data_IF_804495318630
#
_entry.id   IF_804495318630
#
_cell.length_a   1.000
_cell.length_b   1.000
_cell.length_c   1.000
_cell.angle_alpha   90.00
_cell.angle_beta   90.00
_cell.angle_gamma   90.00
#
_symmetry.space_group_name_H-M   'P 1'
#
loop_
_entity.id
_entity.type
_entity.pdbx_description
1 polymer ?
#
# COMPACT_ATOMS: atom_id res chain seq x y z
N UNK A 1 29.17 -15.96 11.16
CA UNK A 1 27.69 -15.78 10.68
C UNK A 1 27.45 -14.63 11.02
N UNK A 2 26.74 -14.04 10.19
CA UNK A 2 26.38 -12.50 10.31
C UNK A 2 25.10 -12.81 11.31
N UNK A 3 25.18 -11.72 12.18
CA UNK A 3 23.89 -11.28 13.13
C UNK A 3 23.44 -10.15 12.77
N UNK A 4 22.36 -10.16 13.22
CA UNK A 4 21.15 -9.31 12.52
C UNK A 4 19.95 -8.94 14.03
N UNK A 5 19.91 -8.40 14.18
CA UNK A 5 18.65 -7.52 14.68
C UNK A 5 17.75 -6.83 14.18
N UNK A 6 16.27 -7.62 14.88
CA UNK A 6 15.22 -7.91 13.97
C UNK A 6 14.19 -6.67 15.17
N UNK A 7 13.12 -5.59 13.78
CA UNK A 7 12.10 -5.06 14.69
C UNK A 7 11.06 -5.27 13.77
N UNK A 8 9.80 -5.13 14.19
CA UNK A 8 8.58 -5.33 13.67
C UNK A 8 7.94 -4.20 14.28
N UNK A 9 6.89 -3.64 13.24
CA UNK A 9 6.03 -2.86 13.36
C UNK A 9 4.16 -2.89 12.47
N UNK A 10 3.36 -2.51 13.11
CA UNK A 10 2.01 -2.59 12.49
C UNK A 10 2.26 -1.30 11.10
N UNK A 11 1.57 -2.42 10.17
CA UNK A 11 1.48 -1.92 9.08
C UNK A 11 0.22 -0.90 8.97
N UNK A 12 0.60 0.76 8.13
CA UNK A 12 -0.51 1.01 8.32
C UNK A 12 -2.09 0.62 7.87
N UNK A 13 -3.10 1.37 8.68
CA UNK A 13 -4.36 0.68 8.20
C UNK A 13 -5.20 1.61 7.69
N UNK A 14 -4.54 2.84 7.52
CA UNK A 14 -5.04 3.82 6.85
C UNK A 14 -4.12 5.25 6.46
N UNK A 15 -4.64 5.65 5.59
CA UNK A 15 -3.78 6.34 4.42
C UNK A 15 -3.50 8.12 5.20
N UNK A 16 -2.67 8.43 4.92
CA UNK A 16 -2.26 9.52 5.82
C UNK A 16 -2.41 10.93 4.72
N UNK A 17 -3.06 12.20 5.06
CA UNK A 17 -3.34 13.31 4.38
C UNK A 17 -2.03 14.08 4.24
N UNK A 18 -1.46 14.17 3.04
CA UNK A 18 -0.08 15.30 2.46
C UNK A 18 -0.97 16.21 1.28
N UNK A 19 0.15 17.33 1.42
CA UNK A 19 -0.12 18.29 0.54
C UNK A 19 0.11 17.40 -1.18
N UNK A 20 -0.74 17.54 -1.87
CA UNK A 20 -0.83 17.07 -3.24
C UNK A 20 -1.61 15.58 -3.41
N UNK A 21 -1.89 15.19 -1.96
CA UNK A 21 -2.34 13.65 -1.89
C UNK A 21 -3.79 13.38 -1.71
N UNK A 22 -4.75 13.62 -2.81
CA UNK A 22 -5.87 13.30 -2.82
C UNK A 22 -7.10 12.53 -2.60
N UNK A 23 -6.40 11.25 -3.10
CA UNK A 23 -7.27 10.18 -3.53
C UNK A 23 -6.49 8.91 -2.34
N UNK A 24 -7.38 8.38 -1.94
CA UNK A 24 -7.59 7.00 -0.55
C UNK A 24 -6.65 6.43 -0.73
N UNK A 25 -6.15 6.28 -2.00
CA UNK A 25 -5.29 5.17 -2.34
C UNK A 25 -3.79 6.04 -2.51
N UNK A 26 -3.42 6.93 -3.10
CA UNK A 26 -2.34 7.88 -2.61
C UNK A 26 -2.04 8.14 -1.07
N UNK A 27 -3.00 8.28 0.03
CA UNK A 27 -3.06 8.57 1.39
C UNK A 27 -2.40 7.29 1.44
N UNK A 28 -2.89 6.27 1.33
CA UNK A 28 -2.07 4.89 1.72
C UNK A 28 -1.01 4.41 1.62
N UNK A 29 -0.64 4.66 0.20
CA UNK A 29 0.95 4.96 -0.30
C UNK A 29 1.50 5.81 0.64
N UNK A 30 1.08 6.98 0.58
CA UNK A 30 2.02 7.79 1.12
C UNK A 30 2.27 7.29 3.05
N UNK A 31 1.50 6.89 3.84
CA UNK A 31 0.85 6.07 4.93
C UNK A 31 2.58 4.86 4.66
N UNK A 32 2.52 3.97 4.42
CA UNK A 32 3.35 3.35 3.81
C UNK A 32 4.64 3.57 3.70
N UNK A 33 4.93 4.72 2.63
CA UNK A 33 5.99 5.27 2.37
C UNK A 33 6.59 5.75 3.64
N UNK A 34 6.05 6.65 4.49
CA UNK A 34 6.59 7.35 5.65
C UNK A 34 7.01 6.24 7.17
N UNK A 35 6.24 5.07 6.62
CA UNK A 35 6.39 4.36 7.77
C UNK A 35 7.63 3.31 7.40
N UNK A 36 8.37 3.20 5.90
CA UNK A 36 9.20 3.00 5.28
C UNK A 36 10.42 3.58 5.95
N UNK A 37 9.99 4.87 5.32
CA UNK A 37 11.55 5.94 5.07
C UNK A 37 11.64 6.05 6.74
N UNK A 38 10.68 6.20 7.84
CA UNK A 38 11.23 6.43 8.99
C UNK A 38 12.16 5.20 9.68
N UNK A 39 11.61 4.16 9.22
CA UNK A 39 12.59 3.01 9.37
C UNK A 39 13.66 2.85 8.44
N UNK A 40 13.71 3.33 7.22
CA UNK A 40 15.18 3.64 6.73
C UNK A 40 16.29 4.58 7.39
N UNK A 41 15.49 5.66 7.85
CA UNK A 41 16.38 6.54 8.52
C UNK A 41 16.79 6.45 9.74
N UNK A 42 16.44 5.05 9.96
CA UNK A 42 16.79 4.41 11.83
C UNK A 42 17.73 3.42 11.55
N UNK A 43 18.10 3.35 10.11
CA UNK A 43 19.01 1.93 9.71
C UNK A 43 18.58 1.00 9.76
N UNK A 44 16.73 0.67 9.34
CA UNK A 44 16.27 -0.64 9.24
C UNK A 44 16.27 -0.39 7.65
N UNK A 45 16.47 -2.00 7.38
CA UNK A 45 16.20 -2.50 5.94
C UNK A 45 15.00 -3.41 6.08
N UNK A 46 14.55 -3.04 5.37
CA UNK A 46 13.11 -3.94 4.88
C UNK A 46 13.23 -5.11 5.08
N UNK A 47 12.30 -5.98 5.16
CA UNK A 47 12.52 -7.17 4.86
C UNK A 47 11.28 -8.42 4.47
N UNK A 48 9.85 -7.91 4.84
CA UNK A 48 8.81 -8.45 4.73
C UNK A 48 7.11 -8.12 5.06
N UNK A 49 6.31 -7.92 5.00
CA UNK A 49 5.08 -8.24 5.23
C UNK A 49 4.48 -9.64 5.92
N UNK A 50 4.09 -9.55 6.79
CA UNK A 50 3.57 -10.30 7.35
C UNK A 50 1.83 -10.13 8.00
N UNK A 51 0.77 -11.25 7.77
CA UNK A 51 0.15 -11.05 8.18
C UNK A 51 -0.37 -12.31 9.68
N UNK A 52 -0.85 -12.21 10.56
CA UNK A 52 -0.80 -13.23 11.40
C UNK A 52 -1.89 -13.00 12.46
N UNK A 53 -2.64 -14.10 13.10
CA UNK A 53 -3.60 -14.27 13.82
C UNK A 53 -3.43 -13.43 14.71
N UNK A 54 -4.15 -12.38 15.80
CA UNK A 54 -3.63 -11.95 17.11
C UNK A 54 -4.96 -12.20 18.52
N UNK A 55 -4.54 -13.02 19.24
CA UNK A 55 -5.53 -13.52 20.35
C UNK A 55 -6.12 -11.97 20.92
N UNK A 56 -6.93 -11.94 21.25
CA UNK A 56 -7.27 -10.71 21.83
C UNK A 56 -8.57 -11.05 22.93
N UNK A 57 -8.51 -10.13 24.09
CA UNK A 57 -9.79 -10.54 25.26
C UNK A 57 -10.89 -9.54 24.28
N UNK A 58 -11.95 -10.31 24.52
CA UNK A 58 -13.81 -9.77 23.85
C UNK A 58 -14.70 -9.92 24.90
N UNK A 59 -14.70 -8.29 25.92
CA UNK A 59 -15.38 -8.50 26.96
C UNK A 59 -15.41 -8.62 28.18
N UNK A 60 -15.78 -9.54 28.79
CA UNK A 60 -15.56 -9.86 30.42
C UNK A 60 -15.27 -11.17 30.54
N UNK A 61 -15.06 -12.07 29.38
CA UNK A 61 -14.84 -13.48 29.84
C UNK A 61 -14.68 -14.05 28.28
N UNK A 62 -14.78 -13.27 27.23
CA UNK A 62 -14.33 -14.24 25.98
C UNK A 62 -12.64 -13.83 25.32
N UNK A 63 -12.67 -14.39 24.04
CA UNK A 63 -11.32 -13.90 23.51
C UNK A 63 -11.73 -13.93 21.97
N UNK A 64 -11.41 -13.22 21.30
CA UNK A 64 -11.36 -12.96 19.66
C UNK A 64 -9.91 -13.28 18.98
N UNK A 65 -10.30 -13.37 17.55
CA UNK A 65 -8.95 -13.63 16.77
C UNK A 65 -9.16 -12.09 16.01
N UNK A 66 -7.82 -11.88 15.94
CA UNK A 66 -7.91 -10.49 14.65
C UNK A 66 -6.68 -10.59 14.09
N UNK A 67 -6.46 -10.62 12.47
CA UNK A 67 -5.56 -10.79 11.90
C UNK A 67 -5.14 -9.05 12.14
N UNK A 68 -3.68 -9.20 11.70
CA UNK A 68 -3.01 -8.29 11.97
C UNK A 68 -2.05 -8.24 11.08
N UNK A 69 -1.46 -7.00 10.25
CA UNK A 69 -0.84 -6.96 9.28
C UNK A 69 0.56 -6.33 9.42
N UNK A 70 1.63 -6.61 9.47
CA UNK A 70 3.21 -6.28 10.28
C UNK A 70 4.04 -6.25 9.23
N UNK A 71 5.15 -5.21 9.04
CA UNK A 71 5.85 -4.86 8.65
C UNK A 71 6.97 -5.60 9.39
N UNK A 72 8.19 -6.31 8.69
CA UNK A 72 9.35 -6.47 9.51
C UNK A 72 10.79 -5.90 8.89
N UNK A 73 11.63 -5.50 10.04
CA UNK A 73 12.45 -5.12 9.49
C UNK A 73 14.25 -5.44 10.34
N UNK A 74 14.93 -5.58 9.25
CA UNK A 74 16.23 -6.30 9.82
C UNK A 74 17.38 -5.41 9.88
N UNK A 75 18.52 -5.03 10.96
CA UNK A 75 19.81 -4.36 10.66
C UNK A 75 20.87 -5.30 10.96
N UNK A 76 22.10 -5.34 10.80
CA UNK A 76 22.88 -6.18 11.04
C UNK A 76 23.74 -5.42 12.33
N UNK A 77 23.87 -6.22 13.32
CA UNK A 77 24.94 -5.86 14.59
C UNK A 77 25.62 -5.20 14.48
N UNK A 78 26.09 -4.47 15.32
CA UNK A 78 27.58 -3.52 14.97
C UNK A 78 28.86 -4.45 15.10
N UNK A 79 28.61 -5.48 15.49
CA UNK A 79 29.84 -6.69 15.49
C UNK A 79 30.16 -7.29 14.49
N UNK A 80 28.73 -7.60 13.68
CA UNK A 80 29.03 -8.19 12.60
C UNK A 80 29.04 -7.25 11.44
N UNK A 81 28.77 -6.04 11.26
CA UNK A 81 29.03 -5.16 10.02
C UNK A 81 30.35 -5.35 9.20
N UNK A 82 31.17 -5.81 9.59
CA UNK A 82 32.73 -5.90 9.10
C UNK A 82 33.20 -6.67 7.99
N UNK A 83 31.69 -6.72 7.07
CA UNK A 83 31.76 -7.80 5.84
C UNK A 83 31.20 -7.21 4.40
N UNK A 84 30.63 -6.26 4.53
CA UNK A 84 29.30 -5.95 3.55
C UNK A 84 29.50 -4.46 2.97
N UNK A 85 30.69 -3.62 3.06
CA UNK A 85 30.47 -2.52 2.36
C UNK A 85 31.19 -2.95 0.99
N UNK A 86 29.95 -2.80 0.14
CA UNK A 86 29.52 -3.22 -1.34
C UNK A 86 30.49 -2.03 -1.91
N UNK A 87 31.22 -1.67 -1.84
CA UNK A 87 32.09 -0.31 -2.86
C UNK A 87 31.89 -0.79 -4.52
N UNK A 88 30.22 -0.34 -4.99
CA UNK A 88 30.07 -0.49 -6.30
C UNK A 88 31.39 0.53 -6.82
N UNK A 89 32.49 0.56 -6.92
CA UNK A 89 33.56 0.90 -7.80
C UNK A 89 33.13 0.31 -9.19
N UNK A 90 32.11 1.63 -9.88
CA UNK A 90 32.20 1.84 -11.14
C UNK A 90 33.24 2.67 -11.32
N UNK A 91 34.47 1.82 -11.44
CA UNK A 91 35.22 2.87 -12.24
C UNK A 91 35.43 1.86 -13.56
N UNK A 92 35.02 1.48 -15.10
CA UNK A 92 36.00 1.79 -16.17
C UNK A 92 35.01 2.53 -17.12
N UNK A 93 35.25 3.27 -17.49
CA UNK A 93 34.48 4.18 -18.65
C UNK A 93 35.53 3.07 -20.08
N UNK A 94 35.07 2.45 -21.42
CA UNK A 94 35.40 2.54 -22.33
C UNK A 94 34.87 3.71 -23.29
N UNK A 95 35.93 4.36 -23.77
CA UNK A 95 35.99 5.24 -24.89
C UNK A 95 35.71 4.90 -26.08
N UNK A 96 34.56 4.19 -26.75
CA UNK A 96 34.44 4.08 -28.01
C UNK A 96 34.90 5.07 -29.31
N UNK A 97 35.96 4.50 -29.36
CA UNK A 97 36.73 6.02 -30.51
C UNK A 97 35.66 6.24 -31.29
N UNK A 98 35.59 7.49 -32.29
CA UNK A 98 34.93 7.86 -33.20
C UNK A 98 35.39 7.66 -34.44
N UNK A 99 34.86 7.44 -35.63
CA UNK A 99 35.21 7.93 -37.32
C UNK A 99 34.11 7.87 -38.01
N UNK A 100 33.99 8.77 -38.28
CA UNK A 100 33.08 9.76 -39.45
C UNK A 100 32.34 9.17 -40.50
N UNK A 101 31.01 9.85 -41.00
CA UNK A 101 30.25 10.42 -42.13
C UNK A 101 30.08 9.37 -43.27
N UNK A 102 29.16 9.45 -43.79
CA UNK A 102 28.66 9.72 -45.27
C UNK A 102 27.22 10.11 -45.36
N UNK A 103 26.42 11.35 -45.49
CA UNK A 103 25.82 11.59 -46.62
C UNK A 103 24.16 11.43 -46.59
N UNK A 104 23.71 12.31 -45.69
CA UNK A 104 22.46 12.62 -46.01
C UNK A 104 21.95 13.12 -47.45
N UNK A 105 20.94 13.00 -48.41
CA UNK A 105 20.18 13.90 -48.84
C UNK A 105 18.66 14.01 -47.96
N UNK A 106 17.81 14.56 -47.12
CA UNK A 106 16.77 15.80 -47.66
C UNK A 106 15.85 15.23 -48.75
N UNK A 107 14.12 15.90 -48.76
CA UNK A 107 13.50 16.19 -48.13
C UNK A 107 12.02 15.55 -48.24
N UNK A 108 10.57 16.40 -48.21
CA UNK A 108 10.36 17.76 -47.18
C UNK A 108 9.41 17.27 -46.50
N UNK A 109 9.06 18.22 -45.38
CA UNK A 109 7.95 18.04 -45.01
C UNK A 109 6.48 18.13 -45.42
N UNK A 110 5.31 18.49 -44.86
CA UNK A 110 4.32 18.46 -44.92
C UNK A 110 3.41 18.64 -43.93
N UNK A 111 2.57 19.68 -43.85
CA UNK A 111 1.82 20.41 -42.85
C UNK A 111 0.69 19.56 -42.36
N UNK A 112 0.66 20.18 -40.78
CA UNK A 112 -0.50 20.59 -40.02
C UNK A 112 -1.83 19.63 -40.45
N UNK A 113 -2.13 19.21 -39.23
CA UNK A 113 -3.67 19.47 -38.58
C UNK A 113 -4.40 19.03 -37.91
N UNK A 114 -5.31 19.03 -36.86
CA UNK A 114 -5.27 19.55 -35.39
C UNK A 114 -6.54 17.85 -35.54
N UNK A 115 -6.91 16.70 -34.77
CA UNK A 115 -7.17 16.22 -34.88
C UNK A 115 -7.94 16.35 -33.08
N UNK A 116 -8.97 17.09 -33.09
CA UNK A 116 -9.94 16.88 -31.67
C UNK A 116 -10.47 15.97 -31.47
N UNK A 117 -9.73 14.81 -30.78
CA UNK A 117 -10.21 13.48 -30.05
C UNK A 117 -10.08 14.04 -28.59
N UNK A 118 -9.78 14.79 -27.70
CA UNK A 118 -9.98 14.67 -26.49
C UNK A 118 -11.47 15.13 -26.31
N UNK A 119 -12.29 14.12 -26.01
CA UNK A 119 -13.52 14.50 -25.90
C UNK A 119 -14.32 13.23 -25.75
N UNK A 120 -14.51 12.62 -24.72
CA UNK A 120 -15.60 11.67 -24.68
C UNK A 120 -14.72 9.89 -24.73
N UNK A 121 -15.08 9.64 -23.39
CA UNK A 121 -15.20 8.34 -22.74
C UNK A 121 -14.47 8.27 -21.06
N UNK A 122 -14.44 9.50 -20.75
CA UNK A 122 -14.81 9.25 -18.79
C UNK A 122 -16.94 8.56 -19.16
N UNK A 123 -16.75 7.77 -18.47
CA UNK A 123 -18.06 7.36 -17.83
C UNK A 123 -18.28 5.95 -17.97
N UNK A 124 -17.12 5.57 -16.77
CA UNK A 124 -17.66 3.83 -16.47
C UNK A 124 -16.53 3.72 -15.48
N UNK A 125 -17.24 4.78 -14.10
CA UNK A 125 -17.33 4.17 -12.70
C UNK A 125 -18.25 3.36 -12.46
N UNK A 126 -17.62 1.96 -12.53
CA UNK A 126 -18.72 1.42 -12.08
C UNK A 126 -19.17 1.15 -10.52
N UNK A 127 -20.52 1.71 -10.04
CA UNK A 127 -20.87 1.91 -8.98
C UNK A 127 -21.49 0.35 -8.85
N UNK A 128 -21.12 -0.46 -8.66
CA UNK A 128 -21.89 -1.82 -8.13
C UNK A 128 -22.61 -1.23 -6.98
N UNK A 129 -24.02 -1.44 -6.62
CA UNK A 129 -25.14 -1.05 -5.85
C UNK A 129 -24.31 -1.81 -4.59
N UNK A 130 -24.09 -0.46 -3.59
CA UNK A 130 -24.67 -1.13 -1.69
C UNK A 130 -25.94 -1.52 -1.97
N UNK A 131 -26.43 -2.39 -2.23
CA UNK A 131 -27.83 -3.54 -1.62
C UNK A 131 -28.22 -2.54 -0.26
N UNK A 132 -29.44 -2.01 0.02
CA UNK A 132 -29.90 -1.26 1.19
C UNK A 132 -29.50 -1.94 2.40
N UNK A 133 -29.16 -2.06 3.33
CA UNK A 133 -29.06 -2.32 4.93
C UNK A 133 -30.78 -1.83 5.62
N UNK A 134 -31.96 -1.70 4.91
CA UNK A 134 -32.67 -1.89 5.46
C UNK A 134 -33.76 -2.98 6.12
N UNK A 135 -33.62 -3.72 5.73
CA UNK A 135 -33.37 -5.48 6.19
C UNK A 135 -33.03 -5.65 7.70
N UNK A 136 -32.00 -5.32 8.53
CA UNK A 136 -31.76 -5.50 9.55
C UNK A 136 -32.90 -4.98 10.68
N UNK A 137 -33.30 -3.54 10.09
CA UNK A 137 -34.31 -3.46 11.22
C UNK A 137 -35.66 -3.93 11.15
N UNK A 138 -35.69 -4.47 10.23
CA UNK A 138 -37.48 -5.40 10.24
C UNK A 138 -37.22 -6.39 11.20
N UNK A 139 -35.86 -7.34 10.85
CA UNK A 139 -35.86 -8.11 11.61
C UNK A 139 -35.61 -8.21 13.52
N UNK A 140 -35.31 -6.87 13.36
CA UNK A 140 -35.49 -6.31 15.08
C UNK A 140 -36.85 -6.29 15.66
N UNK A 141 -37.74 -5.66 14.26
CA UNK A 141 -38.79 -5.08 14.74
C UNK A 141 -39.84 -6.58 15.16
N UNK A 142 -39.64 -7.67 14.64
CA UNK A 142 -40.18 -8.87 14.50
C UNK A 142 -39.87 -9.62 15.87
N UNK A 143 -38.46 -9.93 16.13
CA UNK A 143 -37.74 -10.56 17.61
C UNK A 143 -39.01 -9.45 18.95
N UNK A 144 -38.83 -8.22 18.45
CA UNK A 144 -39.71 -7.48 19.38
C UNK A 144 -41.16 -7.36 19.96
N UNK A 145 -41.52 -8.22 18.14
CA UNK A 145 -43.39 -8.18 18.70
C UNK A 145 -43.40 -9.78 19.36
N UNK A 146 -42.87 -10.42 19.26
CA UNK A 146 -42.65 -12.02 19.49
C UNK A 146 -42.35 -12.02 20.92
N UNK A 147 -41.72 -11.11 21.12
CA UNK A 147 -41.41 -11.04 22.93
C UNK A 147 -42.29 -10.07 23.74
N UNK A 148 -43.31 -9.77 23.34
CA UNK A 148 -44.58 -9.07 23.55
C UNK A 148 -45.68 -9.33 24.08
N UNK A 149 -46.09 -10.37 22.93
CA UNK A 149 -47.20 -11.59 22.91
C UNK A 149 -46.81 -12.65 24.31
N UNK A 150 -45.33 -13.23 24.15
CA UNK A 150 -45.13 -14.12 25.09
C UNK A 150 -45.11 -13.59 26.35
N UNK A 151 -45.25 -12.38 26.82
CA UNK A 151 -45.33 -11.61 28.23
C UNK A 151 -46.95 -11.46 28.65
N UNK A 152 -47.82 -11.28 27.74
CA UNK A 152 -49.29 -11.30 27.83
C UNK A 152 -50.23 -12.49 28.43
N UNK A 153 -49.52 -14.03 28.27
CA UNK A 153 -50.57 -15.48 28.21
C UNK A 153 -49.67 -15.59 29.80
N UNK A 154 -49.39 -14.99 30.67
CA UNK A 154 -49.16 -15.67 31.86
C UNK A 154 -49.63 -15.12 33.38
#
# INVERSE_FOLDING_TARGET
MQRYEYRVVAAPTRGLKAKGVKTAEARFCHALEEAMNTMAAEGWEYLRAETLPSTERAGLTSTTTKWRNMLIFRRPEASSAVSETVEETLTDEPEVEVLPETTTPETPQDDASQSAGASRMLRDNGVEEVSDVSGVTTSLKQLAETRKTDKSDG
#
